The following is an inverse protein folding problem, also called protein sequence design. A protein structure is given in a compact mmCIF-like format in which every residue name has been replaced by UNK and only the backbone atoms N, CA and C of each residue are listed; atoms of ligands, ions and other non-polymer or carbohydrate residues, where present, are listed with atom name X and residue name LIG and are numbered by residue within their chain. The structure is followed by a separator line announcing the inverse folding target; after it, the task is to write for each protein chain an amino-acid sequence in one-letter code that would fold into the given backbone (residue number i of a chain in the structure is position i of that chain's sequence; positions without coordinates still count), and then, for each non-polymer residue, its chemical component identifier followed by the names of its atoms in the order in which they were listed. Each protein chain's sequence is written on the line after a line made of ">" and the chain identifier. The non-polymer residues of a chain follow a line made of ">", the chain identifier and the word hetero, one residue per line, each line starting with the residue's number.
data_IF_787742280580
#
_entry.id   IF_787742280580
#
_cell.length_a   1.000
_cell.length_b   1.000
_cell.length_c   1.000
_cell.angle_alpha   90.00
_cell.angle_beta   90.00
_cell.angle_gamma   90.00
#
_symmetry.space_group_name_H-M   'P 1'
#
loop_
_entity.id
_entity.type
_entity.pdbx_description
1 polymer ?
#
# COMPACT_ATOMS: atom_id res chain seq x y z
N UNK A 1 -4.89 -46.57 11.64
CA UNK A 1 -5.16 -45.94 10.08
C UNK A 1 -3.77 -45.38 9.81
N UNK A 2 -3.99 -43.90 10.76
CA UNK A 2 -3.29 -43.32 10.42
C UNK A 2 -1.45 -44.24 10.55
N UNK A 3 -1.29 -44.54 12.04
CA UNK A 3 0.15 -44.79 12.18
C UNK A 3 0.41 -45.66 11.20
N UNK A 4 -0.20 -46.85 10.52
CA UNK A 4 0.11 -48.13 9.50
C UNK A 4 0.14 -47.54 8.28
N UNK A 5 -0.36 -46.19 8.07
CA UNK A 5 -0.02 -45.50 6.21
C UNK A 5 0.91 -45.02 6.86
N UNK A 6 1.61 -44.09 7.56
CA UNK A 6 2.73 -43.65 8.30
C UNK A 6 3.67 -44.45 7.83
N UNK A 7 3.93 -45.33 8.04
CA UNK A 7 4.69 -46.47 9.05
C UNK A 7 4.76 -47.57 6.81
N UNK A 8 3.66 -47.62 6.48
CA UNK A 8 3.61 -48.18 4.87
C UNK A 8 4.39 -47.28 3.63
N UNK A 9 4.26 -45.74 4.01
CA UNK A 9 4.94 -44.60 3.33
C UNK A 9 6.05 -44.36 3.77
N UNK A 10 6.76 -44.84 5.12
CA UNK A 10 7.78 -44.14 5.72
C UNK A 10 7.59 -42.15 5.98
N UNK A 11 6.38 -41.77 6.24
CA UNK A 11 6.14 -40.82 6.74
C UNK A 11 6.22 -40.72 8.44
N UNK A 12 6.61 -39.67 9.00
CA UNK A 12 6.96 -39.48 10.77
C UNK A 12 5.52 -38.32 10.99
N UNK A 13 4.59 -39.42 11.26
CA UNK A 13 3.51 -38.26 12.04
C UNK A 13 4.01 -37.44 13.17
N UNK A 14 3.93 -36.31 13.22
CA UNK A 14 4.06 -35.35 14.04
C UNK A 14 2.74 -34.64 15.03
N UNK A 15 1.83 -34.76 14.58
CA UNK A 15 0.69 -34.13 16.06
C UNK A 15 -0.24 -35.01 15.80
N UNK A 16 -0.17 -36.05 15.93
CA UNK A 16 -0.98 -37.06 16.49
C UNK A 16 -1.12 -37.41 18.36
N UNK A 17 -2.44 -37.89 18.53
CA UNK A 17 -2.65 -37.48 20.32
C UNK A 17 -1.56 -38.67 20.66
N UNK A 18 -0.80 -38.41 21.67
CA UNK A 18 -0.21 -39.48 22.65
C UNK A 18 1.04 -40.07 21.82
N UNK A 19 1.00 -39.28 20.81
CA UNK A 19 2.96 -39.47 20.18
C UNK A 19 4.00 -39.36 21.17
N UNK A 20 4.80 -40.61 20.75
CA UNK A 20 6.20 -39.98 21.14
C UNK A 20 7.29 -39.45 20.33
N UNK A 21 8.11 -38.94 20.89
CA UNK A 21 9.47 -37.90 20.41
C UNK A 21 10.02 -39.35 19.45
N UNK A 22 10.04 -40.07 19.42
CA UNK A 22 10.70 -41.33 18.63
C UNK A 22 9.60 -41.73 17.07
N UNK A 23 8.95 -41.44 17.53
CA UNK A 23 7.45 -41.40 16.60
C UNK A 23 7.66 -40.41 15.80
N UNK A 24 8.16 -39.47 15.66
CA UNK A 24 8.09 -38.19 15.02
C UNK A 24 9.58 -37.71 14.25
N UNK A 25 10.39 -38.45 14.30
CA UNK A 25 11.62 -38.50 13.10
C UNK A 25 12.40 -40.19 13.06
N UNK A 26 11.34 -41.17 12.86
CA UNK A 26 11.59 -42.16 12.58
C UNK A 26 12.01 -42.43 11.16
N UNK A 27 11.78 -41.83 10.53
CA UNK A 27 12.10 -42.32 8.92
C UNK A 27 12.92 -40.83 8.38
N UNK A 28 12.43 -39.80 8.91
CA UNK A 28 12.81 -38.36 8.66
C UNK A 28 13.46 -37.51 9.78
N UNK A 29 14.94 -38.07 9.89
CA UNK A 29 15.67 -36.53 10.76
C UNK A 29 15.70 -35.35 10.31
N UNK A 30 15.36 -34.73 11.45
CA UNK A 30 15.34 -33.21 11.61
C UNK A 30 16.54 -32.87 12.18
N UNK A 31 17.57 -32.09 11.78
CA UNK A 31 18.56 -31.54 12.72
C UNK A 31 18.14 -30.22 13.77
N UNK A 32 16.89 -29.75 13.87
CA UNK A 32 16.14 -28.70 14.67
C UNK A 32 15.73 -29.48 15.47
N UNK A 33 16.14 -29.49 17.14
CA UNK A 33 15.34 -29.86 18.35
C UNK A 33 14.17 -29.16 19.06
N UNK A 34 13.96 -28.05 18.45
CA UNK A 34 13.61 -26.87 18.53
C UNK A 34 11.98 -27.53 17.61
N UNK A 35 11.74 -27.57 16.88
CA UNK A 35 10.98 -27.89 15.63
C UNK A 35 9.39 -28.15 16.36
N UNK A 36 9.68 -29.22 16.98
CA UNK A 36 8.62 -29.83 17.84
C UNK A 36 7.74 -29.33 18.65
N UNK A 37 8.93 -28.68 19.45
CA UNK A 37 7.85 -27.61 20.64
C UNK A 37 7.63 -26.30 20.47
N UNK A 38 8.01 -26.13 19.06
CA UNK A 38 7.53 -24.85 18.87
C UNK A 38 6.43 -25.00 18.34
N UNK A 39 5.79 -26.09 16.96
CA UNK A 39 5.32 -26.40 16.77
C UNK A 39 3.78 -26.75 17.80
N UNK A 40 4.11 -27.57 18.60
CA UNK A 40 2.98 -27.71 19.79
C UNK A 40 2.88 -26.62 20.33
N UNK A 41 3.51 -25.73 20.73
CA UNK A 41 3.85 -24.03 21.08
C UNK A 41 2.76 -23.80 20.65
N UNK A 42 2.70 -23.77 18.91
CA UNK A 42 1.65 -23.10 18.27
C UNK A 42 0.10 -23.23 18.34
N UNK A 43 0.27 -24.63 19.00
CA UNK A 43 -1.49 -24.69 19.35
C UNK A 43 -1.71 -24.38 20.89
N UNK A 44 -0.90 -23.71 21.53
CA UNK A 44 -1.21 -23.42 23.07
C UNK A 44 -0.97 -21.80 23.09
N UNK A 45 -1.14 -21.38 24.27
CA UNK A 45 -1.26 -20.20 24.33
C UNK A 45 0.38 -19.55 24.51
N UNK A 46 1.48 -19.99 24.15
CA UNK A 46 2.28 -19.56 23.91
C UNK A 46 2.98 -19.12 22.46
N UNK A 47 1.87 -19.72 21.24
CA UNK A 47 1.66 -19.13 19.93
C UNK A 47 2.39 -17.72 19.76
N UNK A 48 1.94 -16.70 20.32
CA UNK A 48 1.81 -15.47 20.03
C UNK A 48 3.46 -15.53 20.50
N UNK A 49 4.42 -15.95 21.33
CA UNK A 49 5.83 -15.38 21.94
C UNK A 49 6.66 -16.19 20.50
N UNK A 50 5.95 -17.67 20.31
CA UNK A 50 7.30 -18.13 19.15
C UNK A 50 6.92 -17.42 18.28
N UNK A 51 5.54 -16.60 17.44
CA UNK A 51 5.66 -16.26 16.56
C UNK A 51 6.57 -14.73 16.72
N UNK A 52 6.85 -13.83 17.66
CA UNK A 52 7.15 -13.23 18.10
C UNK A 52 8.93 -13.55 18.02
N UNK A 53 8.75 -14.39 18.69
CA UNK A 53 10.89 -14.44 18.71
C UNK A 53 11.17 -15.00 17.81
N UNK A 54 10.56 -16.05 16.73
CA UNK A 54 10.91 -16.50 15.35
C UNK A 54 12.09 -15.77 14.63
N UNK A 55 13.24 -16.31 13.98
CA UNK A 55 14.11 -15.58 13.13
C UNK A 55 13.64 -15.21 12.11
N UNK A 56 12.71 -15.80 11.88
CA UNK A 56 11.41 -15.60 10.63
C UNK A 56 10.16 -15.26 10.72
N UNK A 57 9.70 -14.04 9.61
CA UNK A 57 8.32 -13.92 9.67
C UNK A 57 7.03 -15.19 9.73
N UNK A 58 6.32 -15.69 10.75
CA UNK A 58 6.03 -16.98 10.53
C UNK A 58 4.45 -16.33 11.15
N UNK A 59 3.99 -14.87 10.75
CA UNK A 59 2.89 -14.48 11.06
C UNK A 59 1.40 -15.52 10.36
N UNK A 60 0.47 -15.60 10.23
CA UNK A 60 -0.16 -16.05 8.92
C UNK A 60 -0.89 -14.81 8.31
N UNK A 61 -0.73 -15.53 7.29
CA UNK A 61 -0.97 -14.23 6.17
C UNK A 61 -2.50 -13.95 6.54
N UNK A 62 -3.02 -12.80 5.73
CA UNK A 62 -4.51 -11.95 6.47
C UNK A 62 -5.29 -11.45 4.87
N UNK A 63 -6.22 -11.53 4.61
CA UNK A 63 -6.31 -10.44 3.62
C UNK A 63 -6.28 -9.07 3.66
N UNK A 64 -5.77 -8.21 4.89
CA UNK A 64 -5.10 -7.27 4.64
C UNK A 64 -3.80 -7.13 4.50
N UNK A 65 -2.94 -8.21 4.69
CA UNK A 65 -1.62 -8.56 4.53
C UNK A 65 -1.14 -9.90 3.46
N UNK A 66 -1.48 -9.99 2.26
CA UNK A 66 -1.92 -11.35 1.64
C UNK A 66 -0.29 -12.26 1.13
N UNK A 67 0.95 -11.52 2.11
CA UNK A 67 2.41 -11.91 1.92
C UNK A 67 2.75 -13.25 2.38
N UNK A 68 2.20 -14.60 1.50
CA UNK A 68 2.89 -15.55 2.12
C UNK A 68 4.18 -15.58 1.89
N UNK A 69 5.21 -15.51 1.22
CA UNK A 69 6.32 -15.71 1.01
C UNK A 69 7.09 -14.24 1.48
N UNK A 70 6.72 -13.33 2.39
CA UNK A 70 7.44 -12.81 3.28
C UNK A 70 8.28 -13.34 4.51
N UNK A 71 9.26 -13.91 4.69
CA UNK A 71 10.10 -14.80 5.90
C UNK A 71 10.48 -13.47 6.45
N UNK A 72 10.90 -12.63 5.69
CA UNK A 72 12.58 -11.62 6.58
C UNK A 72 11.38 -10.64 7.59
N UNK A 73 12.17 -11.02 8.60
CA UNK A 73 12.57 -9.30 9.08
C UNK A 73 13.37 -8.58 9.40
N UNK A 74 12.93 -6.81 9.26
CA UNK A 74 14.07 -5.84 9.23
C UNK A 74 14.93 -5.68 10.36
N UNK A 75 14.20 -6.16 11.39
CA UNK A 75 15.36 -6.16 12.62
C UNK A 75 16.41 -6.93 13.11
N UNK A 76 16.07 -8.32 12.11
CA UNK A 76 16.85 -9.61 12.02
C UNK A 76 17.85 -9.78 10.89
N UNK A 77 17.71 -8.70 9.64
CA UNK A 77 18.32 -9.18 8.80
C UNK A 77 19.67 -9.02 8.44
N UNK A 78 20.13 -8.62 9.79
CA UNK A 78 21.89 -8.71 9.90
C UNK A 78 22.36 -9.79 11.00
N UNK A 79 21.75 -10.33 11.44
CA UNK A 79 21.48 -11.57 12.16
C UNK A 79 21.83 -13.10 11.02
N UNK A 80 20.73 -12.73 10.31
CA UNK A 80 20.07 -14.02 9.22
C UNK A 80 21.55 -13.91 8.23
N UNK A 81 21.86 -12.74 7.95
CA UNK A 81 22.92 -12.40 7.19
C UNK A 81 24.02 -12.78 7.52
N UNK A 82 24.61 -12.75 8.71
CA UNK A 82 25.72 -13.54 9.70
C UNK A 82 25.47 -14.81 10.03
N UNK A 83 24.38 -15.65 10.39
CA UNK A 83 24.02 -16.89 10.46
C UNK A 83 23.86 -17.98 9.37
N UNK A 84 23.13 -17.46 8.32
CA UNK A 84 23.22 -18.30 6.88
C UNK A 84 23.60 -17.63 5.64
N UNK A 85 24.77 -16.71 6.06
CA UNK A 85 25.75 -16.25 4.93
C UNK A 85 25.07 -15.02 4.37
N UNK A 86 25.35 -14.56 3.27
CA UNK A 86 25.02 -13.50 2.35
C UNK A 86 23.66 -13.88 1.17
N UNK A 87 24.52 -15.13 0.55
CA UNK A 87 23.85 -15.74 -0.84
C UNK A 87 22.93 -15.91 -0.70
N UNK A 88 22.48 -16.94 0.49
CA UNK A 88 21.22 -18.05 1.15
C UNK A 88 20.01 -16.79 1.79
N UNK A 89 20.37 -15.77 2.03
CA UNK A 89 19.31 -14.61 2.89
C UNK A 89 18.77 -14.21 1.66
N UNK A 90 19.58 -13.45 1.04
CA UNK A 90 18.64 -13.08 -0.29
C UNK A 90 18.13 -13.77 -1.23
N UNK A 91 18.56 -15.25 -1.29
CA UNK A 91 17.50 -15.99 -2.19
C UNK A 91 16.11 -16.68 -1.68
N UNK A 92 16.47 -16.37 -0.21
CA UNK A 92 15.03 -16.77 0.49
C UNK A 92 14.04 -15.45 0.45
N UNK A 93 14.63 -14.41 -0.42
CA UNK A 93 14.14 -12.86 0.62
C UNK A 93 13.98 -12.22 -1.37
N UNK A 94 14.01 -12.21 -1.96
CA UNK A 94 14.55 -11.91 -3.20
C UNK A 94 13.24 -11.08 -3.59
N UNK A 95 12.48 -11.25 -3.78
CA UNK A 95 11.28 -10.29 -3.92
C UNK A 95 11.37 -9.10 -3.57
N UNK A 96 11.37 -9.22 -1.85
CA UNK A 96 11.14 -7.89 -0.66
C UNK A 96 12.67 -6.78 -1.36
N UNK A 97 13.59 -7.64 -1.47
CA UNK A 97 14.76 -6.72 -1.46
C UNK A 97 14.66 -6.22 -2.97
N UNK A 98 14.25 -7.11 -4.12
CA UNK A 98 14.03 -5.91 -5.27
C UNK A 98 13.05 -4.99 -5.12
N UNK A 99 12.11 -4.98 -4.19
CA UNK A 99 10.88 -3.80 -4.08
C UNK A 99 11.54 -2.31 -2.97
N UNK A 100 12.83 -2.85 -2.70
CA UNK A 100 13.22 -2.15 -1.93
C UNK A 100 14.54 -1.37 -2.64
N UNK A 101 15.34 -2.12 -3.65
CA UNK A 101 16.37 -1.26 -4.26
C UNK A 101 15.50 -1.05 -5.27
N UNK A 102 14.23 -0.97 -5.79
CA UNK A 102 13.32 -0.13 -6.89
C UNK A 102 13.23 0.98 -6.17
N UNK A 103 12.63 0.86 -5.01
CA UNK A 103 11.82 2.50 -4.56
C UNK A 103 13.63 3.12 -4.26
N UNK A 104 14.45 2.68 -3.85
CA UNK A 104 15.64 3.39 -3.89
C UNK A 104 16.24 4.12 -5.03
N UNK A 105 15.98 3.07 -6.28
CA UNK A 105 16.41 3.74 -7.51
C UNK A 105 15.35 4.50 -8.00
N UNK A 106 13.84 4.61 -7.57
CA UNK A 106 12.77 5.23 -8.04
C UNK A 106 12.91 6.66 -7.11
N UNK A 107 13.63 6.56 -6.16
CA UNK A 107 13.45 8.12 -5.39
C UNK A 107 14.78 8.95 -5.75
N UNK A 108 16.04 8.07 -6.45
CA UNK A 108 16.86 8.50 -6.95
C UNK A 108 16.91 9.26 -8.28
N UNK A 109 16.33 8.46 -8.85
CA UNK A 109 16.04 9.25 -10.66
C UNK A 109 14.74 10.09 -10.43
N UNK A 110 13.63 10.14 -9.78
CA UNK A 110 12.85 10.95 -9.38
C UNK A 110 13.13 12.48 -9.27
N UNK A 111 14.04 12.11 -7.74
CA UNK A 111 14.72 13.26 -7.98
C UNK A 111 16.34 13.87 -8.86
N UNK A 112 16.47 13.16 -9.63
CA UNK A 112 17.41 13.25 -10.25
C UNK A 112 16.67 14.03 -11.60
N UNK A 113 15.87 13.13 -12.32
CA UNK A 113 15.15 14.22 -13.55
C UNK A 113 13.41 14.89 -13.16
N UNK A 114 13.78 14.99 -12.43
CA UNK A 114 12.12 15.72 -11.82
C UNK A 114 12.26 16.87 -11.11
N UNK A 115 13.21 16.86 -10.29
CA UNK A 115 13.09 18.46 -9.05
C UNK A 115 14.95 18.89 -9.54
N UNK A 116 15.90 17.95 -9.80
CA UNK A 116 16.96 18.87 -10.22
C UNK A 116 17.25 20.02 -11.35
N UNK A 117 16.37 19.80 -12.55
CA UNK A 117 15.87 20.07 -13.49
C UNK A 117 14.84 21.47 -13.14
N UNK A 118 13.94 21.66 -12.62
CA UNK A 118 13.33 22.32 -11.64
C UNK A 118 13.81 23.73 -10.89
N UNK A 119 15.61 23.26 -10.58
CA UNK A 119 15.57 24.40 -9.60
C UNK A 119 16.54 25.54 -9.99
N UNK A 120 16.69 25.41 -11.31
CA UNK A 120 17.05 25.81 -12.71
C UNK A 120 16.11 27.45 -12.96
N UNK A 121 14.57 26.74 -12.65
CA UNK A 121 13.57 27.82 -12.83
C UNK A 121 13.34 28.57 -11.50
N UNK A 122 13.61 28.26 -10.49
CA UNK A 122 13.53 28.66 -9.11
C UNK A 122 11.88 28.47 -8.54
N UNK A 123 12.11 28.72 -7.59
CA UNK A 123 10.60 29.16 -6.59
C UNK A 123 10.78 30.48 -5.79
N UNK A 124 10.45 31.16 -6.41
CA UNK A 124 10.41 32.60 -6.33
C UNK A 124 8.73 33.35 -6.27
N UNK A 125 8.74 33.77 -4.80
CA UNK A 125 7.86 34.45 -4.56
C UNK A 125 6.19 33.21 -3.99
N UNK A 126 4.90 33.81 -3.86
CA UNK A 126 3.90 33.12 -3.84
C UNK A 126 4.25 32.35 -2.02
N UNK A 127 3.30 31.44 -2.05
CA UNK A 127 3.22 30.69 -0.78
C UNK A 127 3.83 29.16 -1.32
N UNK A 128 5.19 29.54 -0.96
CA UNK A 128 6.09 28.31 -1.95
C UNK A 128 5.74 27.05 -1.20
N UNK A 129 5.46 26.89 0.16
CA UNK A 129 5.48 25.80 1.48
C UNK A 129 4.29 25.41 1.28
N UNK A 130 2.86 25.99 0.99
CA UNK A 130 1.88 25.36 0.56
C UNK A 130 1.73 24.39 -0.63
N UNK A 131 2.42 24.78 -1.83
CA UNK A 131 2.60 24.41 -3.08
C UNK A 131 3.77 23.24 -2.91
N UNK A 132 4.57 23.20 -2.11
CA UNK A 132 5.10 22.14 -1.71
C UNK A 132 4.28 20.90 -0.94
N UNK A 133 3.87 21.14 0.61
CA UNK A 133 2.94 20.53 1.06
C UNK A 133 1.74 19.87 0.33
N UNK A 134 1.08 20.90 -0.44
CA UNK A 134 0.00 20.28 -0.99
C UNK A 134 0.01 19.79 -2.22
N UNK A 135 1.11 19.80 -3.25
CA UNK A 135 0.75 18.71 -4.60
C UNK A 135 2.10 17.35 -3.73
N UNK A 136 2.28 17.52 -2.75
CA UNK A 136 2.97 15.98 -2.38
C UNK A 136 1.96 15.29 -1.86
N UNK A 137 1.07 16.14 -0.74
CA UNK A 137 0.14 15.20 -0.06
C UNK A 137 -1.20 14.55 -0.93
N UNK A 138 -1.16 15.48 -2.42
CA UNK A 138 -2.10 15.10 -3.49
C UNK A 138 -1.37 13.86 -4.26
N UNK A 139 -0.45 14.16 -4.39
CA UNK A 139 0.78 12.83 -5.39
C UNK A 139 0.61 11.32 -4.02
N UNK A 140 1.09 11.24 -3.23
CA UNK A 140 0.69 10.35 -2.03
C UNK A 140 -0.87 9.65 -1.52
N UNK A 141 -1.53 10.64 -1.55
CA UNK A 141 -2.68 10.20 -1.45
C UNK A 141 -3.58 9.38 -2.94
N UNK A 142 -3.42 10.19 -3.90
CA UNK A 142 -3.95 9.66 -4.89
C UNK A 142 -3.61 8.00 -5.04
N UNK A 143 -2.16 8.12 -4.86
CA UNK A 143 -0.85 6.82 -5.23
C UNK A 143 -1.52 5.64 -4.45
N UNK A 144 -1.34 5.78 -3.34
CA UNK A 144 -1.70 4.56 -2.37
C UNK A 144 -2.98 4.45 -1.89
N UNK A 145 -3.77 4.75 -2.60
CA UNK A 145 -5.17 4.66 -2.84
C UNK A 145 -5.54 3.64 -3.90
N UNK A 146 -4.66 4.18 -5.08
CA UNK A 146 -5.01 3.59 -6.84
C UNK A 146 -4.12 2.17 -6.60
N UNK A 147 -2.81 2.28 -5.50
CA UNK A 147 -2.03 0.78 -5.26
C UNK A 147 -3.06 0.18 -4.56
N UNK A 148 -3.73 0.25 -3.22
CA UNK A 148 -4.31 -0.38 -2.19
C UNK A 148 -5.38 -0.88 -3.00
N UNK A 149 -6.17 -0.45 -4.24
CA UNK A 149 -7.67 -0.59 -5.43
C UNK A 149 -7.05 -1.78 -5.70
N UNK A 150 -5.99 -1.75 -6.50
CA UNK A 150 -5.36 -2.74 -7.54
C UNK A 150 -5.21 -3.83 -6.81
N UNK A 151 -4.49 -3.78 -5.59
CA UNK A 151 -4.36 -5.23 -4.51
C UNK A 151 -6.00 -5.81 -4.38
N UNK A 152 -6.46 -5.32 -3.58
CA UNK A 152 -7.61 -5.42 -3.25
C UNK A 152 -8.91 -6.45 -4.35
N UNK A 153 -8.82 -5.53 -5.54
CA UNK A 153 -9.22 -6.30 -6.78
C UNK A 153 -9.01 -7.54 -7.54
N UNK A 154 -7.09 -7.30 -7.32
CA UNK A 154 -6.47 -8.70 -7.55
C UNK A 154 -7.54 -9.93 -7.36
N UNK A 155 -7.32 -10.05 -5.65
CA UNK A 155 -8.32 -10.92 -4.83
C UNK A 155 -9.46 -10.63 -5.42
N UNK A 156 -10.48 -10.28 -5.34
CA UNK A 156 -11.80 -9.94 -5.55
C UNK A 156 -12.42 -10.16 -7.16
N UNK A 157 -11.51 -9.77 -8.44
CA UNK A 157 -11.47 -10.31 -9.37
C UNK A 157 -11.08 -11.68 -9.93
N UNK A 158 -9.99 -11.97 -9.57
CA UNK A 158 -9.46 -13.60 -9.88
C UNK A 158 -8.39 -13.15 -10.34
N UNK A 159 -8.08 -11.77 -10.94
CA UNK A 159 -7.20 -11.58 -12.02
C UNK A 159 -6.49 -10.45 -11.96
N UNK A 160 -4.76 -10.64 -11.89
CA UNK A 160 -4.37 -9.42 -11.74
C UNK A 160 -4.42 -8.37 -12.86
N UNK A 161 -4.56 -8.63 -13.92
CA UNK A 161 -4.17 -7.85 -15.60
C UNK A 161 -5.38 -7.02 -15.60
N UNK A 162 -6.53 -7.93 -14.83
CA UNK A 162 -7.97 -7.17 -15.31
C UNK A 162 -7.97 -5.71 -13.94
N UNK A 163 -7.77 -6.64 -12.90
CA UNK A 163 -7.64 -5.35 -11.75
C UNK A 163 -6.66 -4.41 -11.78
N UNK A 164 -5.37 -4.34 -12.53
CA UNK A 164 -4.81 -3.69 -12.71
C UNK A 164 -5.69 -2.54 -14.02
N UNK A 165 -5.72 -2.99 -15.09
CA UNK A 165 -6.63 -2.36 -16.05
C UNK A 165 -8.12 -1.64 -15.72
N UNK A 166 -8.51 -2.47 -15.30
CA UNK A 166 -9.95 -1.65 -14.66
C UNK A 166 -9.90 -0.27 -13.82
N UNK A 167 -9.12 -0.89 -12.85
CA UNK A 167 -8.92 0.21 -11.39
C UNK A 167 -8.36 1.42 -12.06
N UNK A 168 -7.09 1.17 -13.17
CA UNK A 168 -6.66 2.44 -13.61
C UNK A 168 -7.74 3.23 -14.49
N UNK A 169 -8.18 2.60 -15.42
CA UNK A 169 -9.65 3.12 -16.30
C UNK A 169 -10.33 4.05 -15.28
N UNK A 170 -11.21 3.22 -14.48
CA UNK A 170 -11.63 4.20 -13.99
C UNK A 170 -11.68 5.47 -12.83
N UNK A 171 -10.10 4.88 -12.24
CA UNK A 171 -9.57 6.62 -11.39
C UNK A 171 -9.61 7.21 -12.26
N UNK A 172 -8.94 6.85 -13.35
CA UNK A 172 -8.61 8.08 -14.89
C UNK A 172 -9.86 8.29 -15.59
N UNK A 173 -10.53 7.72 -15.60
CA UNK A 173 -11.89 8.17 -16.37
C UNK A 173 -13.06 9.21 -15.18
N UNK A 174 -12.70 8.35 -13.96
CA UNK A 174 -13.50 9.20 -13.04
C UNK A 174 -13.01 10.76 -12.19
N UNK A 175 -11.92 10.44 -12.22
CA UNK A 175 -11.12 11.57 -12.04
C UNK A 175 -10.99 12.70 -13.14
N UNK A 176 -10.53 12.18 -14.40
CA UNK A 176 -10.90 13.20 -15.03
C UNK A 176 -12.42 13.78 -15.14
N UNK A 177 -13.51 13.12 -15.10
CA UNK A 177 -14.85 14.01 -14.75
C UNK A 177 -14.91 14.92 -13.93
N UNK A 178 -14.35 14.71 -12.57
CA UNK A 178 -14.01 15.50 -11.61
C UNK A 178 -13.51 16.31 -11.88
N UNK A 179 -12.37 16.84 -12.29
CA UNK A 179 -11.30 17.67 -12.97
C UNK A 179 -12.30 18.50 -13.61
N UNK A 180 -13.19 18.08 -14.61
CA UNK A 180 -14.15 19.12 -15.65
C UNK A 180 -14.99 19.41 -15.45
N UNK A 181 -15.77 19.10 -13.92
CA UNK A 181 -16.76 19.59 -13.23
C UNK A 181 -16.09 20.67 -12.17
N UNK A 182 -14.84 20.03 -11.84
CA UNK A 182 -14.76 21.33 -11.00
C UNK A 182 -13.98 22.72 -11.36
N UNK A 183 -13.04 22.65 -12.86
CA UNK A 183 -12.78 23.59 -13.46
C UNK A 183 -14.05 24.18 -14.13
N UNK A 184 -15.09 23.94 -14.22
CA UNK A 184 -15.96 24.80 -14.94
C UNK A 184 -16.93 25.59 -13.55
N UNK A 185 -16.60 25.85 -12.05
CA UNK A 185 -16.83 26.60 -10.72
C UNK A 185 -16.13 27.26 -10.60
N UNK A 186 -16.17 28.58 -10.44
CA UNK A 186 -15.63 29.52 -9.39
C UNK A 186 -15.21 28.43 -7.94
N UNK A 187 -14.06 28.23 -7.94
CA UNK A 187 -13.99 27.06 -6.79
C UNK A 187 -12.85 28.25 -6.16
N UNK A 188 -13.60 28.52 -4.50
CA UNK A 188 -12.79 29.50 -3.86
C UNK A 188 -12.24 28.62 -3.01
N UNK A 189 -11.40 29.09 -1.66
CA UNK A 189 -10.96 28.28 -1.12
C UNK A 189 -11.63 27.44 -0.13
N UNK A 190 -12.46 27.48 -0.31
CA UNK A 190 -13.79 27.24 1.29
C UNK A 190 -13.95 25.73 0.28
N UNK A 191 -14.32 25.49 -0.96
CA UNK A 191 -14.62 24.07 -1.49
C UNK A 191 -13.31 23.58 -1.86
N UNK A 192 -12.10 23.64 -2.05
CA UNK A 192 -11.24 22.97 -1.50
C UNK A 192 -11.16 22.62 -0.32
N UNK A 193 -11.59 23.22 1.16
CA UNK A 193 -11.33 22.70 2.42
C UNK A 193 -12.50 21.17 2.56
N UNK A 194 -13.56 21.58 1.95
CA UNK A 194 -14.69 20.91 1.58
C UNK A 194 -14.30 19.72 0.64
N UNK A 195 -13.74 19.16 0.05
CA UNK A 195 -13.45 18.43 -1.15
C UNK A 195 -12.46 17.59 -0.45
N UNK A 196 -11.17 18.13 -0.06
CA UNK A 196 -9.77 17.53 0.84
C UNK A 196 -10.42 16.79 2.22
N UNK A 197 -11.69 17.54 2.70
CA UNK A 197 -11.92 16.64 4.21
C UNK A 197 -13.38 15.82 3.84
N UNK A 198 -13.75 16.09 2.72
CA UNK A 198 -14.55 14.67 2.02
C UNK A 198 -13.55 13.75 1.69
N UNK A 199 -12.86 13.63 1.18
CA UNK A 199 -11.76 12.99 0.26
C UNK A 199 -11.36 12.12 1.58
N UNK A 200 -10.74 12.78 2.58
CA UNK A 200 -9.94 11.94 3.87
C UNK A 200 -11.35 11.41 4.25
N UNK A 201 -12.28 11.35 4.58
CA UNK A 201 -13.71 10.89 5.34
C UNK A 201 -14.20 9.80 4.79
N UNK A 202 -13.99 9.78 2.99
CA UNK A 202 -14.12 8.71 2.30
C UNK A 202 -13.22 7.46 2.31
N UNK A 203 -11.84 8.01 2.70
CA UNK A 203 -10.81 7.00 2.67
C UNK A 203 -10.93 6.11 4.02
N UNK A 204 -11.65 7.06 5.19
CA UNK A 204 -11.60 6.71 6.76
C UNK A 204 -12.90 5.49 6.38
N UNK A 205 -13.65 5.50 6.00
CA UNK A 205 -14.87 4.89 5.85
C UNK A 205 -14.33 3.44 4.95
N UNK A 206 -14.13 3.82 3.54
CA UNK A 206 -13.26 2.86 2.73
C UNK A 206 -12.26 1.73 3.60
N UNK A 207 -11.73 2.09 4.18
CA UNK A 207 -10.37 1.51 5.05
C UNK A 207 -10.86 0.43 6.23
N UNK A 208 -12.31 0.56 6.41
CA UNK A 208 -13.07 0.28 7.61
C UNK A 208 -14.07 -0.84 6.76
N UNK A 209 -14.78 -0.56 5.47
CA UNK A 209 -16.18 -1.05 4.62
C UNK A 209 -15.29 -2.05 3.70
N UNK A 210 -14.23 -1.48 3.14
CA UNK A 210 -14.01 -2.28 1.83
C UNK A 210 -13.64 -3.79 1.92
N UNK A 211 -13.38 -4.03 2.80
CA UNK A 211 -12.29 -5.71 3.40
C UNK A 211 -14.05 -6.02 3.42
N UNK A 212 -14.57 -5.74 4.20
CA UNK A 212 -16.12 -6.50 4.75
C UNK A 212 -16.62 -6.75 3.19
N UNK A 213 -17.16 -5.90 2.76
CA UNK A 213 -18.27 -5.64 1.54
C UNK A 213 -17.97 -6.53 0.31
N UNK A 214 -16.14 -6.84 -0.12
CA UNK A 214 -15.25 -7.24 -0.57
C UNK A 214 -15.65 -8.89 -0.15
N UNK A 215 -15.15 -9.28 0.83
CA UNK A 215 -15.44 -10.47 1.15
C UNK A 215 -16.90 -11.39 1.32
N UNK A 216 -17.92 -9.96 1.39
CA UNK A 216 -19.46 -10.79 1.58
C UNK A 216 -19.65 -10.53 -0.31
N UNK A 217 -19.35 -10.05 -0.73
CA UNK A 217 -19.60 -10.47 -2.40
C UNK A 217 -19.06 -11.30 -3.65
N UNK A 218 -17.82 -11.57 -2.71
CA UNK A 218 -16.83 -12.58 -3.78
C UNK A 218 -16.98 -13.63 -4.71
N UNK A 219 -18.09 -13.95 -4.17
CA UNK A 219 -18.81 -14.92 -4.74
C UNK A 219 -20.00 -14.96 -5.70
N UNK A 220 -20.29 -13.47 -6.15
CA UNK A 220 -21.20 -13.03 -7.43
C UNK A 220 -20.60 -13.28 -8.54
N UNK A 221 -21.19 -13.43 -9.44
CA UNK A 221 -21.32 -13.51 -10.96
C UNK A 221 -20.31 -12.42 -11.15
N UNK A 222 -19.01 -12.76 -12.51
CA UNK A 222 -18.27 -11.64 -12.84
C UNK A 222 -18.48 -10.59 -13.29
N UNK A 223 -19.64 -10.42 -14.49
CA UNK A 223 -20.15 -9.35 -14.31
C UNK A 223 -20.70 -8.38 -13.11
N UNK A 224 -21.39 -9.34 -11.79
CA UNK A 224 -21.86 -8.41 -10.87
C UNK A 224 -20.91 -7.50 -10.44
N UNK A 225 -19.38 -7.86 -10.15
CA UNK A 225 -18.54 -7.81 -9.55
C UNK A 225 -17.60 -6.41 -10.42
N UNK A 226 -17.51 -6.86 -11.72
CA UNK A 226 -17.24 -5.52 -12.16
C UNK A 226 -17.71 -4.18 -12.44
N UNK A 227 -19.07 -4.82 -12.24
CA UNK A 227 -19.68 -3.32 -11.76
C UNK A 227 -20.17 -2.93 -10.87
N UNK A 228 -19.84 -3.38 -9.45
CA UNK A 228 -19.65 -3.03 -8.09
C UNK A 228 -18.00 -2.43 -7.85
N UNK A 229 -17.27 -3.15 -8.28
CA UNK A 229 -16.00 -3.02 -8.46
C UNK A 229 -15.69 -0.94 -8.83
N UNK A 230 -16.50 -0.74 -10.46
CA UNK A 230 -16.47 0.57 -11.01
C UNK A 230 -17.32 1.55 -9.91
N UNK A 231 -18.44 1.11 -9.27
CA UNK A 231 -19.04 1.92 -8.69
C UNK A 231 -18.15 2.19 -7.30
N UNK A 232 -17.45 1.55 -6.55
CA UNK A 232 -16.63 1.45 -5.51
C UNK A 232 -15.23 2.34 -5.99
N UNK A 233 -15.44 2.41 -7.07
CA UNK A 233 -13.85 3.20 -7.57
C UNK A 233 -14.07 4.46 -7.68
N UNK A 234 -15.38 4.81 -9.04
CA UNK A 234 -15.69 5.38 -9.37
C UNK A 234 -16.26 6.73 -8.16
N UNK A 235 -16.43 6.69 -7.65
CA UNK A 235 -16.91 7.75 -5.85
C UNK A 235 -15.80 8.71 -5.65
N UNK A 236 -14.83 7.42 -4.86
CA UNK A 236 -13.52 8.35 -4.29
C UNK A 236 -12.91 8.88 -5.42
N UNK A 237 -12.94 8.37 -6.64
CA UNK A 237 -11.69 8.71 -7.97
C UNK A 237 -12.25 10.06 -8.25
N UNK A 238 -13.88 10.53 -8.48
CA UNK A 238 -14.13 11.46 -8.72
C UNK A 238 -13.93 12.71 -7.84
N UNK A 239 -14.31 12.62 -6.69
CA UNK A 239 -13.72 13.74 -5.88
C UNK A 239 -12.04 14.15 -5.73
N UNK A 240 -11.28 12.76 -6.00
CA UNK A 240 -10.18 12.98 -5.50
C UNK A 240 -9.43 13.86 -7.22
N UNK A 241 -10.19 13.54 -8.52
CA UNK A 241 -9.65 14.42 -9.40
C UNK A 241 -10.07 16.01 -8.95
N UNK A 242 -10.90 16.54 -8.20
CA UNK A 242 -11.15 17.76 -8.18
C UNK A 242 -10.06 18.68 -7.55
N UNK A 243 -8.99 18.57 -6.28
CA UNK A 243 -8.12 19.15 -5.68
C UNK A 243 -7.22 19.02 -6.88
N UNK A 244 -6.68 18.91 -7.55
CA UNK A 244 -5.16 19.19 -8.57
C UNK A 244 -5.58 20.26 -9.31
N UNK A 245 -7.03 20.47 -10.32
CA UNK A 245 -7.02 21.32 -11.11
C UNK A 245 -7.23 22.76 -10.40
N UNK A 246 -8.29 22.52 -9.40
CA UNK A 246 -8.29 23.75 -8.64
C UNK A 246 -6.90 24.55 -7.79
N UNK A 247 -6.15 23.47 -7.22
CA UNK A 247 -4.87 23.94 -6.69
C UNK A 247 -4.13 24.57 -7.91
N UNK A 248 -3.92 24.16 -8.84
CA UNK A 248 -2.98 24.51 -9.73
C UNK A 248 -3.48 26.15 -10.08
N UNK A 249 -4.87 26.42 -10.03
CA UNK A 249 -5.65 27.35 -10.78
C UNK A 249 -4.97 28.73 -9.81
N UNK A 250 -5.66 28.37 -8.34
CA UNK A 250 -4.78 29.09 -7.14
C UNK A 250 -3.64 29.49 -7.48
N UNK A 251 -2.14 28.30 -7.85
CA UNK A 251 -0.94 28.39 -8.01
C UNK A 251 -0.75 29.46 -9.54
N UNK A 252 -1.56 29.38 -10.44
CA UNK A 252 -1.53 30.47 -11.68
C UNK A 252 -2.00 31.56 -11.35
N UNK A 253 -3.04 31.55 -10.98
CA UNK A 253 -3.66 33.05 -10.37
C UNK A 253 -2.81 33.76 -9.07
N UNK A 254 -1.91 33.32 -8.34
CA UNK A 254 -1.12 33.96 -7.40
C UNK A 254 0.40 34.25 -7.85
N UNK A 255 0.89 32.93 -8.89
CA UNK A 255 2.21 33.19 -9.52
C UNK A 255 2.26 31.98 -10.16
N UNK A 256 2.19 32.23 -12.01
CA UNK A 256 2.27 31.44 -12.66
C UNK A 256 3.68 30.20 -12.70
N UNK A 257 4.70 31.20 -12.27
CA UNK A 257 5.93 30.54 -12.41
C UNK A 257 6.18 29.25 -11.32
N UNK A 258 5.26 29.47 -10.82
CA UNK A 258 5.86 28.43 -9.04
C UNK A 258 4.29 27.26 -10.28
N UNK A 259 4.06 27.02 -11.37
CA UNK A 259 3.06 25.99 -11.92
C UNK A 259 3.82 24.82 -12.52
N UNK A 260 5.29 24.70 -12.91
CA UNK A 260 6.07 24.27 -13.12
C UNK A 260 6.11 23.17 -11.85
N UNK A 261 6.47 23.72 -10.98
CA UNK A 261 6.68 22.84 -9.55
C UNK A 261 5.99 22.19 -9.09
N UNK A 262 4.67 22.78 -8.89
CA UNK A 262 3.35 22.10 -8.45
C UNK A 262 3.02 20.87 -9.14
N UNK A 263 3.09 21.06 -10.56
CA UNK A 263 3.42 19.60 -11.70
C UNK A 263 4.62 18.44 -11.59
N UNK A 264 6.01 18.97 -11.41
CA UNK A 264 6.90 18.54 -10.61
C UNK A 264 6.74 17.22 -9.62
N UNK A 265 6.91 18.27 -8.56
CA UNK A 265 6.20 18.14 -7.09
C UNK A 265 5.42 16.83 -7.50
N UNK A 266 4.39 16.61 -8.05
CA UNK A 266 3.16 15.85 -7.83
C UNK A 266 3.43 14.43 -8.98
N UNK A 267 4.08 15.12 -9.79
CA UNK A 267 4.66 13.68 -10.63
C UNK A 267 5.93 12.88 -9.89
N UNK A 268 7.07 13.87 -9.44
CA UNK A 268 7.50 12.81 -8.68
C UNK A 268 7.19 12.06 -7.49
N UNK A 269 6.49 12.77 -6.67
CA UNK A 269 5.83 12.24 -5.49
C UNK A 269 4.84 10.78 -5.81
N UNK A 270 4.57 10.92 -6.80
CA UNK A 270 3.27 9.53 -7.32
C UNK A 270 4.18 8.63 -7.83
N UNK A 271 5.68 8.45 -8.37
CA UNK A 271 6.15 7.49 -8.36
C UNK A 271 6.94 7.03 -7.43
N UNK A 272 7.44 7.78 -6.55
CA UNK A 272 8.01 7.68 -5.46
C UNK A 272 6.52 6.38 -4.42
N UNK A 273 5.36 6.79 -4.39
CA UNK A 273 4.78 6.55 -3.80
C UNK A 273 4.08 5.00 -4.26
N UNK A 274 4.51 4.84 -5.49
CA UNK A 274 4.18 3.63 -6.11
C UNK A 274 4.28 2.36 -5.45
N UNK A 275 6.01 2.71 -5.11
CA UNK A 275 6.71 1.23 -4.62
C UNK A 275 6.66 1.66 -3.44
N UNK A 276 6.80 2.42 -2.63
CA UNK A 276 6.28 3.10 -1.08
C UNK A 276 5.13 2.61 -0.13
N UNK A 277 4.11 2.81 -1.24
CA UNK A 277 2.88 1.89 -1.19
C UNK A 277 2.88 0.39 -0.83
N UNK A 278 3.40 -0.09 -2.49
CA UNK A 278 3.70 -1.52 -1.74
C UNK A 278 4.68 -2.32 -0.59
N UNK A 279 5.65 -1.41 -0.39
CA UNK A 279 6.52 -1.09 1.28
C UNK A 279 5.66 -1.48 2.15
N UNK A 280 4.98 -0.71 2.11
CA UNK A 280 4.04 -0.26 3.13
C UNK A 280 2.92 -1.77 3.75
N UNK A 281 2.40 -1.32 1.98
CA UNK A 281 1.27 -3.11 2.49
C UNK A 281 2.16 -3.82 2.61
N UNK A 282 3.38 -4.59 2.28
CA UNK A 282 4.04 -5.57 2.84
C UNK A 282 4.25 -5.28 4.05
N UNK A 283 4.89 -4.40 4.88
CA UNK A 283 5.19 -4.20 6.21
C UNK A 283 4.08 -4.35 7.45
N UNK A 284 2.91 -3.61 6.72
CA UNK A 284 1.84 -3.12 7.75
C UNK A 284 0.83 -3.13 6.77
N UNK A 285 0.45 -3.55 6.06
CA UNK A 285 -0.99 -4.23 5.58
C UNK A 285 -1.54 -3.18 4.74
N UNK A 286 -2.86 -3.74 4.22
CA UNK A 286 -3.33 -2.63 2.97
C UNK A 286 -4.02 -1.30 3.77
N UNK A 287 -4.97 -1.64 4.98
CA UNK A 287 -5.47 -0.64 5.84
C UNK A 287 -4.26 0.73 6.03
N UNK A 288 -3.33 -0.15 6.34
CA UNK A 288 -2.04 1.06 6.66
C UNK A 288 -1.87 2.09 5.45
N UNK A 289 -1.44 1.51 4.14
CA UNK A 289 -1.46 2.53 3.26
C UNK A 289 -2.77 3.18 2.69
N UNK A 290 -4.25 2.74 2.97
CA UNK A 290 -4.71 3.69 3.01
C UNK A 290 -5.04 4.66 4.37
N UNK A 291 -4.72 4.30 5.67
CA UNK A 291 -4.50 5.18 6.34
C UNK A 291 -3.55 6.54 6.55
N UNK A 292 -2.54 5.86 5.89
CA UNK A 292 -1.51 7.21 5.02
C UNK A 292 -2.41 8.05 3.89
N UNK A 293 -3.03 7.57 3.05
CA UNK A 293 -3.47 7.92 2.58
C UNK A 293 -4.27 9.29 2.59
N UNK A 294 -5.42 8.47 3.85
CA UNK A 294 -6.16 9.57 4.34
C UNK A 294 -5.40 10.62 5.48
N UNK A 295 -3.96 10.67 5.62
CA UNK A 295 -3.28 11.34 6.28
C UNK A 295 -2.68 12.21 5.32
N UNK A 296 -2.14 11.92 4.23
CA UNK A 296 -2.01 12.16 3.14
C UNK A 296 -3.29 13.85 2.45
N UNK A 297 -4.18 13.43 2.11
CA UNK A 297 -5.47 14.26 2.05
C UNK A 297 -5.40 14.91 3.52
N UNK A 298 -5.56 14.81 4.68
CA UNK A 298 -5.42 15.64 5.51
C UNK A 298 -4.96 17.08 5.78
N UNK A 299 -3.32 16.43 5.01
CA UNK A 299 -2.09 17.55 5.00
C UNK A 299 -2.46 18.07 4.20
N UNK A 300 -3.30 17.55 2.61
CA UNK A 300 -3.62 19.09 2.09
C UNK A 300 -4.67 19.64 1.91
N UNK A 301 -5.74 19.07 3.36
CA UNK A 301 -6.72 20.39 3.93
C UNK A 301 -6.48 20.95 4.73
N UNK A 302 -5.38 20.48 5.56
CA UNK A 302 -4.61 21.34 6.73
C UNK A 302 -3.65 22.82 6.01
N UNK A 303 -3.11 22.10 5.16
CA UNK A 303 -2.44 23.33 4.22
C UNK A 303 -3.45 23.89 3.57
N UNK A 304 -4.48 23.93 3.39
CA UNK A 304 -5.17 24.55 2.71
C UNK A 304 -5.42 26.19 3.92
N UNK A 305 -5.29 25.98 5.17
CA UNK A 305 -5.58 26.84 5.88
C UNK A 305 -4.75 28.40 6.02
N UNK A 306 -3.06 28.09 5.17
CA UNK A 306 -2.37 28.69 5.33
C UNK A 306 -2.25 29.23 3.74
N UNK A 307 -3.03 28.98 2.74
CA UNK A 307 -3.26 29.71 1.87
C UNK A 307 -3.41 31.60 2.11
N UNK A 308 -2.41 32.51 2.28
CA UNK A 308 -2.88 33.60 2.29
C UNK A 308 -3.29 34.03 1.38
N UNK A 309 -5.04 34.26 1.80
CA UNK A 309 -5.72 35.27 0.54
C UNK A 309 -5.44 36.37 0.63
N UNK A 310 -4.52 36.96 -0.59
CA UNK A 310 -4.74 38.32 -0.88
C UNK A 310 -6.12 38.83 -1.24
N UNK A 311 -7.15 39.49 -0.12
CA UNK A 311 -8.54 39.98 -0.65
C UNK A 311 -9.29 39.24 -1.28
N UNK A 312 -10.27 39.07 0.30
CA UNK A 312 -11.27 39.44 0.70
C UNK A 312 -11.41 40.45 1.53
#
# INVERSE_FOLDING_TARGET
>A
MVKTFCEKYNFDPILLPGITNEERVQFNAMEDEDFFSDLEGMFSSQRDRIIYESDFNIQPATDNKPYFFQFLRWKKFQKLVKTMGGKSTVFLELGYLITVVTFIQVVILALLFIILPLFRLGLKGGNKSWVVTYFTALGFGYMFLEIVFIKYFVLYLGHPIYSVATVISVMLISSGIGSYFSSRYKIYRKALLKITGLITGLILIYAVVIGVFLSGTVGLPIVIKILLTVVIIAIPSFFMGMPFPIGLKIVNDNKKSNVPWAWGINGCVSVISTSLAVIIAVEMGFMAVMLFAALAYSIAFLSNFFIRAKGI
#
